data_IF_015098039301
#
_entry.id   IF_015098039301
#
_cell.length_a   1.000
_cell.length_b   1.000
_cell.length_c   1.000
_cell.angle_alpha   90.00
_cell.angle_beta   90.00
_cell.angle_gamma   90.00
#
_symmetry.space_group_name_H-M   'P 1'
#
loop_
_entity.id
_entity.type
_entity.pdbx_description
1 polymer ?
#
# COMPACT_ATOMS: atom_id res chain seq x y z
N UNK A 1 15.66 -19.02 -14.96
CA UNK A 1 14.53 -19.73 -14.62
C UNK A 1 14.20 -21.17 -14.97
N UNK A 2 13.91 -22.19 -14.68
CA UNK A 2 13.37 -23.09 -15.27
C UNK A 2 11.97 -23.22 -14.92
N UNK A 3 11.31 -23.96 -16.43
CA UNK A 3 9.68 -24.13 -16.19
C UNK A 3 9.61 -24.67 -14.57
N UNK A 4 9.98 -25.95 -13.97
CA UNK A 4 9.94 -26.06 -12.84
C UNK A 4 9.78 -24.94 -11.50
N UNK A 5 10.63 -23.90 -11.65
CA UNK A 5 10.98 -23.07 -10.67
C UNK A 5 9.26 -22.35 -10.98
N UNK A 6 8.76 -21.74 -12.23
CA UNK A 6 7.79 -21.09 -12.43
C UNK A 6 7.16 -21.68 -11.95
N UNK A 7 6.57 -23.27 -12.35
CA UNK A 7 5.70 -24.00 -11.76
C UNK A 7 5.09 -24.13 -10.55
N UNK A 8 6.72 -24.22 -9.06
CA UNK A 8 6.28 -24.82 -8.19
C UNK A 8 5.69 -23.06 -7.55
N UNK A 9 6.20 -22.38 -8.16
CA UNK A 9 5.41 -20.64 -7.49
C UNK A 9 4.32 -20.48 -8.18
N UNK A 10 3.71 -20.79 -9.04
CA UNK A 10 2.34 -21.15 -9.76
C UNK A 10 1.61 -21.51 -8.90
N UNK A 11 2.07 -22.32 -7.70
CA UNK A 11 1.41 -23.46 -7.25
C UNK A 11 1.34 -23.16 -5.66
N UNK A 12 1.71 -22.35 -5.24
CA UNK A 12 2.25 -21.92 -4.17
C UNK A 12 1.04 -21.45 -3.31
N UNK A 13 1.11 -22.13 -2.31
CA UNK A 13 0.06 -21.92 -1.21
C UNK A 13 -0.61 -20.87 -0.89
N UNK A 14 0.69 -19.70 -0.53
CA UNK A 14 0.60 -18.49 0.28
C UNK A 14 0.16 -17.13 -0.69
N UNK A 15 0.52 -17.61 -2.33
CA UNK A 15 1.01 -16.34 -3.12
C UNK A 15 0.77 -16.76 -4.70
N UNK A 16 0.19 -17.67 -5.18
CA UNK A 16 0.39 -18.32 -5.94
C UNK A 16 -1.11 -17.90 -6.79
N UNK A 17 -0.61 -18.23 -8.40
CA UNK A 17 -2.19 -17.99 -8.89
C UNK A 17 -3.22 -18.90 -8.91
N UNK A 18 -3.26 -19.69 -8.20
CA UNK A 18 -4.10 -20.87 -7.86
C UNK A 18 -4.53 -20.14 -7.12
N UNK A 19 -4.11 -19.99 -5.92
CA UNK A 19 -4.85 -19.14 -4.45
C UNK A 19 -5.38 -18.01 -4.88
N UNK A 20 -4.66 -17.27 -5.41
CA UNK A 20 -5.58 -15.91 -5.63
C UNK A 20 -6.64 -16.36 -6.68
N UNK A 21 -7.60 -17.62 -7.43
CA UNK A 21 -8.15 -18.00 -8.28
C UNK A 21 -9.40 -18.67 -6.76
N UNK A 22 -8.95 -19.27 -6.18
CA UNK A 22 -9.65 -20.12 -5.37
C UNK A 22 -10.29 -18.88 -4.22
N UNK A 23 -9.29 -17.63 -4.06
CA UNK A 23 -9.86 -16.66 -2.97
C UNK A 23 -11.04 -15.83 -3.80
N UNK A 24 -11.08 -15.93 -5.11
CA UNK A 24 -12.39 -15.16 -6.16
C UNK A 24 -13.28 -16.31 -5.86
N UNK A 25 -13.10 -17.70 -6.63
CA UNK A 25 -13.95 -18.72 -6.45
C UNK A 25 -14.87 -18.73 -5.12
N UNK A 26 -14.52 -18.76 -4.73
CA UNK A 26 -14.88 -18.80 -2.89
C UNK A 26 -15.46 -17.31 -2.61
N UNK A 27 -15.61 -15.83 -3.11
CA UNK A 27 -16.11 -14.87 -3.14
C UNK A 27 -17.41 -15.63 -3.71
N UNK A 28 -17.63 -15.36 -5.10
CA UNK A 28 -18.43 -15.92 -5.92
C UNK A 28 -19.67 -16.78 -4.87
N UNK A 29 -19.02 -18.35 -4.41
CA UNK A 29 -19.75 -19.13 -4.43
C UNK A 29 -20.41 -19.09 -2.97
N UNK A 30 -19.60 -17.92 -2.03
CA UNK A 30 -20.57 -17.40 -0.55
C UNK A 30 -21.19 -16.84 -0.58
N UNK A 31 -20.78 -15.44 -1.96
CA UNK A 31 -21.53 -14.08 -2.08
C UNK A 31 -21.37 -13.52 -1.17
N UNK A 32 -19.98 -13.64 -0.33
CA UNK A 32 -19.16 -12.77 1.01
C UNK A 32 -17.75 -12.16 -0.27
N UNK A 33 -18.08 -10.89 -0.14
CA UNK A 33 -16.98 -10.26 -0.68
C UNK A 33 -15.77 -10.49 -0.09
N UNK A 34 -14.77 -11.00 -0.62
CA UNK A 34 -13.27 -11.19 -0.23
C UNK A 34 -12.62 -11.02 -1.35
N UNK A 35 -10.81 -10.54 -1.37
CA UNK A 35 -10.18 -10.30 -2.08
C UNK A 35 -8.59 -10.15 -1.97
N UNK A 36 -7.84 -10.35 -2.62
CA UNK A 36 -6.20 -10.42 -2.82
C UNK A 36 -5.61 -9.86 -3.91
N UNK A 37 -4.89 -9.25 -3.60
CA UNK A 37 -3.64 -8.86 -4.48
C UNK A 37 -2.59 -9.54 -4.06
N UNK A 38 -1.53 -9.11 -5.20
CA UNK A 38 0.50 -9.24 -4.05
C UNK A 38 1.35 -8.39 -5.78
N UNK A 39 1.80 -7.97 -5.50
CA UNK A 39 3.17 -7.74 -5.92
C UNK A 39 4.25 -9.39 -6.50
N UNK A 40 4.04 -10.61 -6.86
CA UNK A 40 4.55 -11.46 -6.77
C UNK A 40 5.69 -11.32 -7.71
N UNK A 41 6.62 -12.92 -7.76
CA UNK A 41 7.81 -13.12 -8.19
C UNK A 41 9.09 -12.41 -7.47
N UNK A 42 9.99 -12.66 -8.14
CA UNK A 42 11.47 -12.12 -7.28
C UNK A 42 12.24 -11.65 -8.25
N UNK A 43 13.62 -10.59 -8.05
CA UNK A 43 14.30 -9.64 -8.58
C UNK A 43 14.97 -10.54 -9.78
N UNK A 44 15.64 -11.86 -9.27
CA UNK A 44 16.11 -13.00 -10.13
C UNK A 44 15.84 -13.42 -11.06
N UNK A 45 14.16 -13.02 -11.57
CA UNK A 45 13.57 -13.27 -12.71
C UNK A 45 13.64 -12.19 -13.82
N UNK A 46 13.80 -10.41 -13.20
CA UNK A 46 13.96 -9.78 -14.29
C UNK A 46 12.58 -8.95 -14.55
N UNK A 47 11.25 -9.85 -13.94
CA UNK A 47 10.12 -8.75 -14.05
C UNK A 47 9.41 -8.66 -12.77
N UNK A 48 8.52 -7.46 -12.93
CA UNK A 48 7.41 -7.80 -12.30
C UNK A 48 6.16 -8.98 -12.32
N UNK A 49 5.71 -9.31 -11.46
CA UNK A 49 4.39 -9.93 -11.78
C UNK A 49 3.04 -9.56 -10.52
N UNK A 50 2.37 -8.84 -11.23
CA UNK A 50 0.81 -8.88 -10.52
C UNK A 50 0.33 -9.85 -10.68
N UNK A 51 -0.49 -10.35 -9.82
CA UNK A 51 -1.52 -11.10 -9.09
C UNK A 51 -2.73 -10.81 -8.46
N UNK A 52 -3.70 -11.03 -8.79
CA UNK A 52 -4.95 -10.45 -7.85
C UNK A 52 -6.19 -11.66 -7.84
N UNK A 53 -7.04 -11.87 -6.74
CA UNK A 53 -8.54 -12.56 -6.97
C UNK A 53 -9.07 -11.96 -8.39
N UNK A 54 -10.14 -12.50 -8.21
CA UNK A 54 -11.10 -11.87 -9.14
C UNK A 54 -11.33 -10.29 -9.11
N UNK A 55 -11.01 -9.66 -9.44
CA UNK A 55 -11.42 -7.99 -9.70
C UNK A 55 -13.44 -7.72 -9.19
N UNK A 56 -13.70 -8.29 -8.34
CA UNK A 56 -15.01 -8.46 -7.92
C UNK A 56 -15.88 -7.03 -8.79
N UNK A 57 -15.25 -5.85 -8.00
CA UNK A 57 -15.83 -4.68 -8.56
C UNK A 57 -15.60 -4.63 -10.19
N UNK A 58 -14.61 -4.64 -11.23
CA UNK A 58 -14.69 -4.96 -12.31
C UNK A 58 -15.75 -6.10 -13.02
N UNK A 59 -16.21 -7.20 -12.61
CA UNK A 59 -16.92 -8.26 -12.77
C UNK A 59 -18.50 -7.38 -12.88
N UNK A 60 -18.64 -6.70 -12.08
CA UNK A 60 -19.63 -6.29 -11.70
C UNK A 60 -20.06 -7.34 -10.42
N UNK A 61 -19.58 -7.64 -9.81
CA UNK A 61 -19.83 -8.72 -8.67
C UNK A 61 -20.05 -8.50 -7.45
N UNK A 62 -21.15 -8.81 -6.43
CA UNK A 62 -21.08 -8.77 -5.11
C UNK A 62 -20.78 -7.40 -4.19
N UNK A 63 -21.49 -6.66 -5.29
CA UNK A 63 -21.69 -5.13 -4.81
C UNK A 63 -20.63 -4.27 -4.83
N UNK A 64 -19.11 -4.53 -5.47
CA UNK A 64 -17.73 -4.06 -5.48
C UNK A 64 -17.97 -2.80 -6.06
N UNK A 65 -17.32 -2.06 -6.18
CA UNK A 65 -17.29 -0.41 -6.77
C UNK A 65 -16.09 -1.05 -7.82
N UNK A 66 -15.51 -0.92 -9.05
CA UNK A 66 -14.47 -1.11 -9.76
C UNK A 66 -13.96 0.38 -9.18
N UNK A 67 -13.89 1.21 -8.62
CA UNK A 67 -13.07 2.00 -8.18
C UNK A 67 -12.13 1.71 -6.68
N UNK A 68 -12.63 0.70 -6.36
CA UNK A 68 -11.84 0.14 -5.03
C UNK A 68 -10.55 -0.84 -5.91
N UNK A 69 -11.02 -1.68 -7.01
CA UNK A 69 -9.92 -2.47 -7.41
C UNK A 69 -8.95 -1.76 -8.32
N UNK A 70 -9.39 -0.48 -8.84
CA UNK A 70 -8.34 0.81 -9.22
C UNK A 70 -7.51 0.82 -8.29
N UNK A 71 -7.54 1.31 -6.87
CA UNK A 71 -6.86 1.72 -5.82
C UNK A 71 -5.82 0.63 -5.68
N UNK A 72 -6.75 -0.95 -5.38
CA UNK A 72 -5.57 -2.17 -5.96
C UNK A 72 -4.61 -2.36 -6.75
N UNK A 73 -5.11 -2.16 -7.74
CA UNK A 73 -3.97 -1.86 -8.70
C UNK A 73 -2.89 -0.90 -8.72
N UNK A 74 -3.31 0.31 -8.64
CA UNK A 74 -2.34 1.03 -8.70
C UNK A 74 -1.43 1.08 -6.47
N UNK A 75 -2.33 0.26 -5.88
CA UNK A 75 -1.22 0.05 -4.96
C UNK A 75 -0.11 -1.46 -4.91
N UNK A 76 -0.75 -2.20 -5.85
CA UNK A 76 0.66 -3.30 -6.27
C UNK A 76 1.12 -2.28 -7.22
N UNK A 77 0.98 -1.59 -8.10
CA UNK A 77 1.86 -0.83 -9.14
C UNK A 77 2.75 -0.32 -8.29
N UNK A 78 2.27 0.55 -7.46
CA UNK A 78 3.68 1.02 -6.51
C UNK A 78 4.38 -0.23 -6.06
N UNK A 79 4.29 -1.10 -5.29
CA UNK A 79 5.57 -1.92 -5.32
C UNK A 79 6.56 -2.32 -6.48
N UNK A 80 5.94 -2.31 -7.61
CA UNK A 80 6.93 -2.17 -8.73
C UNK A 80 7.41 -1.23 -8.79
N UNK A 81 7.11 0.31 -8.39
CA UNK A 81 8.01 1.65 -8.35
C UNK A 81 9.13 1.57 -7.35
N UNK A 82 8.90 1.03 -6.14
CA UNK A 82 9.81 0.85 -4.74
C UNK A 82 10.85 -0.36 -5.40
N UNK A 83 10.51 -1.18 -6.25
CA UNK A 83 11.62 -1.98 -6.20
C UNK A 83 12.50 -1.44 -7.60
N UNK A 84 11.64 -0.96 -8.97
CA UNK A 84 12.31 -0.54 -9.73
C UNK A 84 13.63 0.31 -9.44
N UNK A 85 13.96 0.83 -8.21
CA UNK A 85 15.02 1.81 -7.87
C UNK A 85 15.70 0.46 -7.33
N UNK A 86 16.05 -0.69 -6.51
CA UNK A 86 16.84 -1.81 -6.07
C UNK A 86 17.21 -2.50 -7.06
N UNK A 87 18.58 -2.63 -7.31
CA UNK A 87 18.81 -3.89 -8.45
C UNK A 87 19.38 -5.13 -8.04
N UNK A 88 19.94 -5.27 -6.66
CA UNK A 88 20.43 -6.39 -6.12
C UNK A 88 19.06 -7.89 -6.11
N UNK A 89 20.09 -8.86 -6.40
CA UNK A 89 19.04 -9.94 -6.48
C UNK A 89 19.33 -10.74 -5.23
N UNK A 90 19.84 -10.29 -3.53
CA UNK A 90 19.40 -10.81 -2.92
C UNK A 90 18.57 -10.35 -1.94
N UNK A 91 17.71 -11.21 -1.61
CA UNK A 91 16.76 -11.16 -1.46
C UNK A 91 16.19 -10.35 0.16
N UNK A 92 17.71 -10.35 1.00
CA UNK A 92 17.76 -9.78 2.56
C UNK A 92 18.08 -8.89 2.32
N UNK A 93 19.27 -8.41 1.41
CA UNK A 93 19.60 -7.07 1.05
C UNK A 93 18.55 -6.15 0.38
N UNK A 94 17.48 -6.55 -0.27
CA UNK A 94 16.59 -5.74 -0.66
C UNK A 94 15.57 -5.91 0.07
N UNK A 95 15.07 -6.85 1.49
CA UNK A 95 14.50 -5.99 2.26
C UNK A 95 14.84 -5.03 2.79
N UNK A 96 16.42 -5.09 3.26
CA UNK A 96 16.51 -4.50 4.25
C UNK A 96 16.34 -3.09 3.21
N UNK A 97 16.64 -2.84 2.01
CA UNK A 97 16.57 -1.46 1.11
C UNK A 97 14.95 -0.63 0.56
N UNK A 98 13.93 -1.61 0.86
CA UNK A 98 12.78 -1.85 0.82
C UNK A 98 12.09 -1.13 1.92
N UNK A 99 12.64 -1.57 3.11
CA UNK A 99 12.61 -0.73 4.84
C UNK A 99 11.59 -1.55 5.41
N UNK A 100 10.74 -0.88 6.43
CA UNK A 100 10.26 -1.30 7.23
C UNK A 100 8.68 -1.54 6.33
N UNK A 101 8.03 -2.58 7.25
CA UNK A 101 6.88 -2.68 6.60
C UNK A 101 5.84 -1.25 6.32
N UNK A 102 5.83 -0.52 7.67
CA UNK A 102 4.73 0.59 7.42
C UNK A 102 5.28 1.46 6.52
N UNK A 103 6.19 1.46 6.14
CA UNK A 103 6.99 2.52 5.25
C UNK A 103 6.57 1.85 4.03
N UNK A 104 6.69 0.35 3.92
CA UNK A 104 6.41 -0.13 2.45
C UNK A 104 4.61 -0.52 1.66
N UNK A 105 4.10 -0.60 2.91
CA UNK A 105 2.90 -1.14 2.55
C UNK A 105 1.94 0.39 2.52
N UNK A 106 2.68 1.48 3.52
CA UNK A 106 2.11 2.89 4.04
C UNK A 106 1.97 3.60 2.82
N UNK A 107 3.39 3.56 2.03
CA UNK A 107 3.33 4.38 0.78
C UNK A 107 2.89 3.89 -0.08
N UNK A 108 2.39 2.45 -0.58
CA UNK A 108 1.78 2.15 -1.52
C UNK A 108 -0.16 2.66 -1.32
N UNK A 109 -0.41 2.35 0.26
CA UNK A 109 -1.73 3.10 0.48
C UNK A 109 -2.02 4.54 0.09
N UNK A 110 -0.44 5.40 0.81
CA UNK A 110 -1.07 6.61 0.09
C UNK A 110 -0.91 6.92 -1.24
N UNK A 111 -0.04 6.34 -1.64
CA UNK A 111 0.22 6.82 -3.07
C UNK A 111 -1.17 6.18 -4.18
N UNK A 112 -1.38 5.35 -3.70
CA UNK A 112 -2.93 4.52 -4.38
C UNK A 112 -3.91 5.48 -4.57
N UNK A 113 -4.31 5.66 -2.89
CA UNK A 113 -5.66 6.82 -2.32
C UNK A 113 -5.14 8.31 -3.47
N UNK A 114 -4.23 8.70 -3.14
CA UNK A 114 -4.07 9.82 -3.41
C UNK A 114 -4.11 10.13 -4.93
N UNK A 115 -3.34 9.19 -5.64
CA UNK A 115 -3.11 9.46 -7.26
C UNK A 115 -4.89 8.83 -7.72
N UNK A 116 -4.91 7.93 -7.08
CA UNK A 116 -6.94 7.52 -7.46
C UNK A 116 -7.20 8.71 -7.97
N UNK A 117 -7.54 9.50 -6.83
CA UNK A 117 -8.15 10.74 -6.36
C UNK A 117 -7.98 11.81 -7.28
N UNK A 118 -6.62 11.70 -7.72
CA UNK A 118 -6.64 12.86 -8.33
C UNK A 118 -6.50 12.93 -10.42
N UNK A 119 -6.60 11.28 -10.44
CA UNK A 119 -6.74 10.64 -11.82
C UNK A 119 -8.58 10.50 -11.80
N UNK A 120 -9.23 10.36 -11.00
CA UNK A 120 -10.73 10.47 -10.83
C UNK A 120 -10.72 12.02 -11.62
N UNK A 121 -10.67 13.09 -10.86
CA UNK A 121 -10.74 14.38 -10.70
C UNK A 121 -10.37 14.77 -11.81
N UNK A 122 -9.01 14.63 -12.61
CA UNK A 122 -8.65 14.84 -14.06
C UNK A 122 -8.94 13.86 -15.42
N UNK A 123 -10.46 13.16 -15.44
CA UNK A 123 -11.32 12.13 -15.78
C UNK A 123 -10.17 11.23 -16.48
N UNK A 124 -8.61 11.00 -15.97
CA UNK A 124 -8.00 9.91 -16.63
C UNK A 124 -8.54 8.29 -15.52
N UNK A 125 -9.03 8.16 -14.63
CA UNK A 125 -9.41 7.10 -14.73
C UNK A 125 -10.80 7.17 -14.61
N UNK A 126 -11.61 5.91 -15.36
CA UNK A 126 -12.91 5.97 -15.27
C UNK A 126 -13.86 5.63 -14.09
N UNK A 127 -14.71 6.16 -13.66
CA UNK A 127 -15.57 5.89 -12.62
C UNK A 127 -16.85 4.92 -12.97
N UNK A 128 -16.99 4.00 -12.19
CA UNK A 128 -17.40 2.52 -12.67
C UNK A 128 -18.90 2.69 -12.44
N UNK A 129 -19.53 3.17 -11.05
CA UNK A 129 -20.82 3.85 -10.58
C UNK A 129 -21.62 2.46 -10.39
N UNK A 130 -20.71 1.37 -10.28
CA UNK A 130 -21.76 -0.10 -10.18
C UNK A 130 -21.77 -1.03 -9.03
N UNK A 131 -21.45 -0.03 -7.98
CA UNK A 131 -22.38 -0.34 -6.75
C UNK A 131 -23.70 0.44 -6.14
N UNK A 132 -23.85 -0.22 -4.85
CA UNK A 132 -25.08 0.43 -4.51
C UNK A 132 -25.40 1.92 -3.67
N UNK A 133 -24.06 2.44 -3.50
CA UNK A 133 -23.59 3.69 -2.98
C UNK A 133 -22.44 4.18 -3.57
N UNK A 134 -22.75 5.53 -3.73
CA UNK A 134 -21.82 6.59 -4.24
C UNK A 134 -19.71 6.48 -3.79
N UNK A 135 -19.05 6.41 -4.63
CA UNK A 135 -17.77 6.28 -4.38
C UNK A 135 -17.36 7.49 -3.64
N UNK A 136 -16.21 6.91 -2.33
CA UNK A 136 -16.06 7.80 -0.99
C UNK A 136 -15.21 8.96 -1.76
N UNK A 137 -14.97 10.22 -1.21
CA UNK A 137 -13.86 11.08 -1.18
C UNK A 137 -12.67 10.15 -0.68
N UNK A 138 -11.37 10.91 -0.85
CA UNK A 138 -10.30 10.87 -0.36
C UNK A 138 -10.16 10.83 0.94
N UNK A 139 -10.88 11.97 1.37
CA UNK A 139 -11.10 12.22 2.93
C UNK A 139 -11.71 11.64 3.55
N UNK A 140 -13.06 10.77 3.01
CA UNK A 140 -13.90 10.03 3.30
C UNK A 140 -13.28 8.51 3.75
N UNK A 141 -12.46 8.13 2.59
CA UNK A 141 -11.49 6.73 2.37
C UNK A 141 -10.07 7.27 3.48
N UNK A 142 -9.67 7.98 3.98
CA UNK A 142 -8.62 8.15 4.70
C UNK A 142 -9.31 8.57 5.93
N UNK A 143 -10.23 9.40 5.88
CA UNK A 143 -11.01 9.38 7.91
C UNK A 143 -11.07 7.60 8.19
N UNK A 144 -11.83 6.59 7.28
CA UNK A 144 -12.13 5.32 7.65
C UNK A 144 -10.94 4.83 8.12
N UNK A 145 -9.98 4.97 7.13
CA UNK A 145 -8.73 3.98 7.77
C UNK A 145 -8.49 5.04 9.26
N UNK A 146 -8.32 6.00 9.60
CA UNK A 146 -7.60 6.60 10.77
C UNK A 146 -9.30 5.99 12.02
N UNK A 147 -9.65 5.43 11.50
CA UNK A 147 -10.66 5.13 12.67
C UNK A 147 -10.30 3.45 13.05
N UNK A 148 -9.72 3.03 12.26
CA UNK A 148 -8.98 1.64 12.16
C UNK A 148 -7.95 1.91 13.18
N UNK A 149 -7.50 2.67 12.46
CA UNK A 149 -6.03 3.02 13.69
C UNK A 149 -6.30 3.52 15.25
N UNK A 150 -6.75 4.44 15.17
CA UNK A 150 -7.64 4.62 16.57
C UNK A 150 -7.91 3.19 17.48
N UNK A 151 -9.13 2.24 16.87
CA UNK A 151 -9.16 1.02 17.26
C UNK A 151 -8.05 0.22 17.59
N UNK A 152 -6.91 0.21 17.19
CA UNK A 152 -6.00 -0.31 17.07
C UNK A 152 -4.85 0.06 18.11
N UNK A 153 -5.06 1.39 18.51
CA UNK A 153 -3.89 2.16 18.98
C UNK A 153 -3.67 1.99 20.35
N UNK A 154 -5.09 1.16 21.34
CA UNK A 154 -4.89 0.59 22.53
C UNK A 154 -4.57 -0.78 22.34
N UNK A 155 -4.36 -1.54 21.88
CA UNK A 155 -3.93 -2.92 21.49
C UNK A 155 -2.81 -3.32 21.04
N UNK A 156 -2.11 -2.44 20.15
CA UNK A 156 -0.68 -1.95 19.46
C UNK A 156 0.61 -1.79 20.09
N UNK A 157 1.81 -1.81 20.51
CA UNK A 157 2.42 -1.17 21.59
C UNK A 157 3.20 0.25 20.36
N UNK A 158 2.79 -0.08 18.49
CA UNK A 158 3.37 1.29 17.87
C UNK A 158 2.19 1.57 16.84
N UNK A 159 2.12 2.45 16.35
CA UNK A 159 1.35 2.68 15.35
C UNK A 159 2.29 2.36 14.38
N UNK A 160 3.21 2.28 13.87
CA UNK A 160 4.18 2.03 12.45
C UNK A 160 5.49 0.57 12.75
N UNK A 161 4.08 -0.69 12.55
CA UNK A 161 4.91 -1.51 12.43
C UNK A 161 5.69 -2.11 12.08
N UNK A 162 7.04 -2.88 12.09
CA UNK A 162 8.00 -2.68 11.10
C UNK A 162 7.71 -4.86 10.66
N UNK A 163 6.98 -5.23 10.56
CA UNK A 163 6.87 -6.92 10.45
C UNK A 163 5.55 -7.06 10.11
N UNK A 164 4.98 -8.11 9.16
CA UNK A 164 3.68 -8.27 8.13
C UNK A 164 3.06 -9.06 9.34
N UNK A 165 3.89 -9.04 10.41
CA UNK A 165 3.27 -10.28 11.82
C UNK A 165 2.53 -10.00 12.50
N UNK A 166 1.51 -10.66 13.44
CA UNK A 166 0.75 -10.51 14.32
C UNK A 166 -0.25 -9.82 14.06
N UNK A 167 -1.10 -9.20 15.27
CA UNK A 167 -2.01 -9.01 15.31
C UNK A 167 -2.31 -7.12 14.50
N UNK A 168 -1.13 -6.56 14.90
CA UNK A 168 -1.18 -5.23 14.59
C UNK A 168 -0.69 -5.06 12.87
N UNK A 169 -0.82 -5.71 12.66
CA UNK A 169 -0.18 -5.75 10.68
C UNK A 169 -1.36 -4.83 9.56
N UNK A 170 -2.32 -4.97 10.42
CA UNK A 170 -3.34 -4.32 9.64
C UNK A 170 -2.55 -2.16 9.58
N UNK A 171 -2.01 -1.99 10.73
CA UNK A 171 -1.65 -0.66 11.18
C UNK A 171 -0.51 -0.13 10.00
N UNK A 172 0.55 -1.23 9.53
CA UNK A 172 1.67 -0.78 8.19
C UNK A 172 0.52 -0.38 7.47
N UNK A 173 -0.57 -1.33 6.80
CA UNK A 173 -1.65 -0.19 6.18
C UNK A 173 -2.04 1.09 6.08
N UNK A 174 -3.04 1.19 7.29
CA UNK A 174 -3.63 2.20 7.44
C UNK A 174 -3.52 3.15 8.24
N UNK A 175 -2.00 3.23 8.94
CA UNK A 175 -1.45 4.36 9.98
C UNK A 175 -0.22 4.71 9.47
N UNK A 176 0.55 3.43 8.31
CA UNK A 176 1.54 4.25 7.61
C UNK A 176 0.88 4.49 6.12
N UNK A 177 -0.02 4.36 5.71
CA UNK A 177 -0.88 5.32 4.77
C UNK A 177 -0.99 6.87 5.43
N UNK A 178 -1.33 6.60 6.60
CA UNK A 178 -1.45 8.19 7.31
C UNK A 178 0.42 9.16 7.18
N UNK A 179 0.97 8.51 7.98
CA UNK A 179 1.88 8.51 8.00
C UNK A 179 2.97 8.90 6.72
N UNK A 180 2.73 8.52 5.67
CA UNK A 180 3.03 8.58 4.54
C UNK A 180 2.72 10.04 3.80
N UNK A 181 1.10 9.82 4.03
CA UNK A 181 0.66 11.54 3.56
C UNK A 181 1.46 12.46 4.50
N UNK A 182 1.58 11.79 5.76
CA UNK A 182 1.70 13.61 6.26
C UNK A 182 3.88 13.66 5.89
N UNK A 183 4.25 12.62 6.09
CA UNK A 183 5.81 13.14 4.92
C UNK A 183 5.65 13.53 3.88
N UNK A 184 5.07 13.03 3.16
CA UNK A 184 4.16 14.16 1.61
C UNK A 184 3.58 15.49 1.72
N UNK A 185 2.91 15.54 2.99
CA UNK A 185 2.90 17.25 3.09
C UNK A 185 3.64 17.96 3.52
N UNK A 186 4.63 17.49 4.25
CA UNK A 186 5.24 18.04 5.01
C UNK A 186 7.23 18.49 3.72
N UNK A 187 7.11 16.98 3.26
CA UNK A 187 8.01 17.73 2.15
C UNK A 187 8.18 17.60 0.39
N UNK A 188 6.74 17.74 0.34
CA UNK A 188 6.17 17.76 -1.00
C UNK A 188 5.48 16.35 -1.61
N UNK A 189 4.37 16.69 -2.21
CA UNK A 189 3.81 15.35 -3.02
C UNK A 189 4.74 14.23 -3.57
N UNK A 190 5.89 14.63 -4.39
CA UNK A 190 6.75 13.93 -5.28
C UNK A 190 7.95 13.68 -4.35
N UNK A 191 8.02 13.89 -2.98
CA UNK A 191 9.46 13.80 -2.42
C UNK A 191 9.97 11.78 -3.06
N UNK A 192 9.18 10.94 -2.10
CA UNK A 192 9.35 9.17 -2.69
C UNK A 192 9.77 9.44 -3.85
N UNK A 193 9.23 9.73 -5.02
CA UNK A 193 9.75 9.69 -6.27
C UNK A 193 11.05 10.24 -6.41
N UNK A 194 11.00 11.53 -5.89
CA UNK A 194 12.75 12.49 -6.53
C UNK A 194 13.57 12.48 -5.53
N UNK A 195 13.28 12.07 -4.78
CA UNK A 195 14.53 12.34 -3.77
C UNK A 195 14.45 10.73 -3.35
N UNK A 196 13.53 10.16 -2.36
CA UNK A 196 13.26 8.96 -1.49
C UNK A 196 14.09 8.01 -1.87
N UNK A 197 13.27 7.32 -2.81
CA UNK A 197 13.68 5.54 -3.57
C UNK A 197 14.63 5.72 -4.57
N UNK A 198 14.94 7.23 -5.43
CA UNK A 198 15.95 6.91 -6.33
C UNK A 198 17.08 6.92 -5.83
N UNK A 199 17.56 7.03 -4.24
CA UNK A 199 18.92 7.04 -3.46
C UNK A 199 18.90 5.54 -2.21
N UNK A 200 17.88 5.10 -2.56
CA UNK A 200 17.84 3.82 -1.65
C UNK A 200 18.86 3.18 -1.78
N UNK A 201 18.75 2.50 -3.14
CA UNK A 201 20.13 1.40 -3.15
C UNK A 201 21.60 2.06 -2.64
N UNK A 202 21.80 3.24 -3.20
CA UNK A 202 23.34 3.91 -2.97
C UNK A 202 23.58 4.07 -0.94
N UNK A 203 22.16 4.58 -0.69
CA UNK A 203 22.26 4.86 0.67
C UNK A 203 22.18 3.99 1.69
N UNK A 204 21.14 2.76 1.32
CA UNK A 204 20.66 2.28 2.74
C UNK A 204 19.20 3.28 3.35
N UNK A 205 18.24 1.92 3.69
CA UNK A 205 17.26 2.94 3.64
C UNK A 205 17.40 4.08 4.97
N UNK A 206 17.56 4.00 6.38
CA UNK A 206 17.78 5.09 6.86
C UNK A 206 18.56 6.01 7.05
N UNK A 207 19.63 6.26 5.91
CA UNK A 207 20.17 6.71 5.75
C UNK A 207 19.97 7.98 4.83
N UNK A 208 18.99 7.11 3.94
CA UNK A 208 18.27 8.01 2.65
C UNK A 208 16.87 8.71 3.60
N UNK A 209 16.09 7.90 4.50
CA UNK A 209 15.43 8.84 5.38
C UNK A 209 15.74 9.80 5.73
N UNK A 210 16.66 10.05 7.10
CA UNK A 210 17.48 10.74 7.30
C UNK A 210 17.81 12.00 6.64
N UNK A 211 18.41 11.93 4.98
CA UNK A 211 18.62 12.91 4.49
C UNK A 211 17.88 13.21 3.93
N UNK A 212 16.34 13.16 3.36
CA UNK A 212 15.35 13.15 2.70
C UNK A 212 14.40 14.04 3.43
N UNK A 213 14.03 13.17 4.70
CA UNK A 213 12.86 14.18 5.60
C UNK A 213 14.05 14.41 6.75
N UNK A 214 15.32 14.93 6.84
CA UNK A 214 15.34 15.62 7.80
C UNK A 214 16.10 15.15 9.17
N UNK A 215 15.08 13.74 9.81
CA UNK A 215 15.55 13.08 11.00
C UNK A 215 15.66 11.53 10.74
N UNK A 216 15.36 11.42 12.01
CA UNK A 216 15.82 9.34 11.89
C UNK A 216 14.03 9.38 11.79
N UNK A 217 14.14 7.87 11.13
CA UNK A 217 13.02 7.29 11.39
C UNK A 217 12.15 6.99 12.76
N UNK A 218 13.00 6.87 13.58
CA UNK A 218 13.03 6.76 15.11
C UNK A 218 12.22 7.96 15.92
N UNK A 219 13.04 9.32 15.13
CA UNK A 219 12.37 10.53 15.53
C UNK A 219 10.83 10.91 14.91
N UNK A 220 10.72 10.32 13.94
CA UNK A 220 9.64 10.46 13.17
C UNK A 220 8.47 9.43 13.65
N UNK A 221 9.16 8.25 14.08
CA UNK A 221 7.81 7.33 14.72
C UNK A 221 7.09 8.24 16.08
N UNK A 222 7.93 9.32 16.73
CA UNK A 222 7.65 9.85 17.98
C UNK A 222 6.75 11.13 17.62
N UNK A 223 7.47 12.37 16.10
CA UNK A 223 6.58 12.88 15.77
C UNK A 223 5.35 12.58 15.39
N UNK A 224 4.87 11.40 14.80
CA UNK A 224 4.05 10.65 14.52
C UNK A 224 2.86 10.71 15.06
N UNK A 225 3.27 9.64 16.51
CA UNK A 225 2.20 9.73 17.55
C UNK A 225 1.66 10.90 17.84
N UNK A 226 2.29 12.20 17.96
CA UNK A 226 2.07 13.18 18.13
C UNK A 226 0.97 14.39 17.29
N UNK A 227 1.18 14.19 16.08
CA UNK A 227 0.24 14.01 14.89
C UNK A 227 -1.05 13.17 15.13
N UNK A 228 -1.10 11.79 15.22
CA UNK A 228 -2.18 10.95 15.95
C UNK A 228 -2.42 11.54 16.86
N UNK A 229 -2.53 12.59 17.98
CA UNK A 229 -3.34 12.84 18.97
C UNK A 229 -4.20 14.12 18.85
N UNK A 230 -3.69 14.87 17.72
CA UNK A 230 -4.48 15.75 17.16
C UNK A 230 -5.73 15.64 16.34
N UNK A 231 -7.07 16.45 17.08
CA UNK A 231 -8.68 16.33 16.30
C UNK A 231 -8.11 15.57 15.05
N UNK A 232 -9.05 14.64 14.59
CA UNK A 232 -9.54 14.40 13.64
C UNK A 232 -9.54 15.73 11.90
N UNK A 233 -10.39 16.51 12.66
CA UNK A 233 -10.25 17.77 11.69
C UNK A 233 -9.16 18.73 11.63
N UNK A 234 -7.72 18.59 12.34
CA UNK A 234 -6.88 19.01 12.20
C UNK A 234 -5.78 17.74 11.10
N UNK A 235 -6.41 16.45 11.58
CA UNK A 235 -5.40 15.16 10.50
C UNK A 235 -5.68 15.66 9.36
N UNK A 236 -7.18 15.67 9.23
CA UNK A 236 -7.67 15.92 7.44
C UNK A 236 -7.28 17.15 6.74
N UNK A 237 -6.30 17.77 6.90
CA UNK A 237 -6.33 19.16 6.50
C UNK A 237 -4.58 18.52 5.59
N UNK A 238 -4.10 17.52 6.02
CA UNK A 238 -2.74 17.39 5.16
C UNK A 238 -2.99 16.93 4.07
N UNK A 239 -4.28 16.52 3.70
CA UNK A 239 -4.95 15.38 2.30
C UNK A 239 -4.70 16.72 1.14
N UNK A 240 -4.32 16.14 0.68
CA UNK A 240 -4.49 17.07 -1.15
C UNK A 240 -6.05 16.91 -1.13
N UNK A 241 -6.22 18.13 -1.76
CA UNK A 241 -7.92 18.68 -2.35
C UNK A 241 -7.37 18.01 -4.27
N UNK A 242 -8.29 17.56 -4.77
CA UNK A 242 -8.81 17.66 -6.11
C UNK A 242 -10.17 18.06 -6.37
#
# INVERSE_FOLDING_TARGET
MTRRDCLRDSTNKDHGFLTYQEIGAKALATGRPQGSAGHNGGAEWGFHRMTSSLPLGFAGALNIAGEDEQITILHEYWHSIQNAFIQTKDHKRRRELMGPVWFIEGSAVAMAEINSARLWASGKLPKWRNSSHPWQTLQQRMTNKMASVQQHRKACPTLLPSSYDGKCRQLAYDSGGWAIAYLMHQHGADVLLKSFHPNVQKRGWEKCFRKTFGQSSADFVTEFERFMDLPLGEQVKILPKF
#
